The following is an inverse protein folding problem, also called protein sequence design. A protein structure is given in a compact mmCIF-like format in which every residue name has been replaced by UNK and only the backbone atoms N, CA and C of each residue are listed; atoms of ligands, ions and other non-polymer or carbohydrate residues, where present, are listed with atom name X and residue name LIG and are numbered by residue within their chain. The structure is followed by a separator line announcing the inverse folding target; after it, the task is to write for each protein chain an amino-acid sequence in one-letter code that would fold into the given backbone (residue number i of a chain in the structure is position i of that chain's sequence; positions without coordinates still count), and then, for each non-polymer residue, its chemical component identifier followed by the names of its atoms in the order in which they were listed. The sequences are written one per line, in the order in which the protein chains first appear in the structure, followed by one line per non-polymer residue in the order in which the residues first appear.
data_IF_909974708475
#
_entry.id   IF_909974708475
#
_cell.length_a   1.000
_cell.length_b   1.000
_cell.length_c   1.000
_cell.angle_alpha   90.00
_cell.angle_beta   90.00
_cell.angle_gamma   90.00
#
_symmetry.space_group_name_H-M   'P 1'
#
loop_
_entity.id
_entity.type
_entity.pdbx_description
1 polymer ?
#
# COMPACT_ATOMS: atom_id res chain seq x y z
N UNK A 1 6.86 1.80 9.85
CA UNK A 1 5.86 0.30 9.76
C UNK A 1 7.09 -0.44 9.44
N UNK A 2 6.64 -1.99 9.60
CA UNK A 2 7.62 -2.96 8.92
C UNK A 2 7.47 -3.46 7.60
N UNK A 3 7.64 -4.37 6.74
CA UNK A 3 7.04 -4.39 5.87
C UNK A 3 6.06 -5.60 6.06
N UNK A 4 5.91 -6.37 6.44
CA UNK A 4 4.69 -6.91 6.67
C UNK A 4 3.24 -5.92 7.25
N UNK A 5 3.74 -5.28 7.62
CA UNK A 5 2.61 -4.00 7.99
C UNK A 5 2.35 -3.29 6.88
N UNK A 6 2.90 -2.92 6.19
CA UNK A 6 2.74 -2.12 5.05
C UNK A 6 1.93 -3.22 4.48
N UNK A 7 2.19 -4.32 3.65
CA UNK A 7 1.72 -5.42 3.13
C UNK A 7 -0.28 -5.53 3.96
N UNK A 8 -0.10 -5.58 5.18
CA UNK A 8 -1.43 -5.93 5.59
C UNK A 8 -1.80 -4.83 5.46
N UNK A 9 -1.65 -3.32 5.79
CA UNK A 9 -2.41 -2.07 5.16
C UNK A 9 -2.86 -1.64 3.79
N UNK A 10 -1.97 -2.16 2.74
CA UNK A 10 -1.79 -2.35 1.18
C UNK A 10 -2.87 -2.76 1.08
N UNK A 11 -3.22 -4.27 1.52
CA UNK A 11 -4.08 -5.35 1.16
C UNK A 11 -5.57 -4.90 1.55
N UNK A 12 -5.72 -4.06 3.01
CA UNK A 12 -6.70 -4.01 3.48
C UNK A 12 -7.36 -3.03 2.76
N UNK A 13 -6.53 -1.76 2.02
CA UNK A 13 -6.69 -0.37 1.36
C UNK A 13 -7.45 -1.07 0.09
N UNK A 14 -6.35 -1.43 -0.79
CA UNK A 14 -6.93 -1.68 -2.35
C UNK A 14 -7.12 -3.13 -2.56
N UNK A 15 -7.88 -3.98 -1.34
CA UNK A 15 -8.19 -5.78 -2.05
C UNK A 15 -6.84 -6.41 -2.63
N UNK A 16 -5.74 -5.73 -2.66
CA UNK A 16 -4.85 -6.77 -3.67
C UNK A 16 -4.39 -7.79 -2.62
N UNK A 17 -4.56 -9.04 -3.88
CA UNK A 17 -3.79 -10.47 -3.45
C UNK A 17 -2.67 -10.67 -2.99
N UNK A 18 -2.53 -11.67 -1.84
CA UNK A 18 -1.56 -11.63 -0.65
C UNK A 18 -0.05 -12.03 -1.48
N UNK A 19 -0.41 -13.02 -2.75
CA UNK A 19 0.88 -13.10 -3.42
C UNK A 19 1.30 -12.08 -4.29
N UNK A 20 0.66 -10.71 -4.56
CA UNK A 20 1.58 -9.44 -5.35
C UNK A 20 1.98 -8.78 -4.44
N UNK A 21 1.45 -8.81 -3.43
CA UNK A 21 2.20 -8.01 -1.50
C UNK A 21 3.31 -8.74 -1.17
N UNK A 22 3.29 -10.10 -0.96
CA UNK A 22 4.07 -11.05 -0.21
C UNK A 22 5.58 -11.10 -1.25
N UNK A 23 5.09 -10.80 -2.43
CA UNK A 23 6.29 -11.37 -4.07
C UNK A 23 7.44 -10.01 -3.94
N UNK A 24 6.34 -8.76 -3.37
CA UNK A 24 7.06 -7.47 -3.39
C UNK A 24 7.95 -7.15 -1.98
N UNK A 25 7.83 -7.77 -1.47
CA UNK A 25 8.78 -8.09 0.24
C UNK A 25 9.64 -9.12 -0.20
N UNK A 26 9.29 -10.28 -0.18
CA UNK A 26 10.14 -11.19 -0.10
C UNK A 26 11.27 -11.12 -1.21
N UNK A 27 11.51 -10.45 -2.40
CA UNK A 27 12.40 -10.20 -3.41
C UNK A 27 13.31 -9.03 -3.42
N UNK A 28 13.21 -8.01 -2.25
CA UNK A 28 14.11 -6.59 -2.10
C UNK A 28 14.78 -6.65 -0.52
N UNK A 29 15.23 -5.92 -0.63
CA UNK A 29 16.10 -5.85 0.23
C UNK A 29 15.85 -4.97 1.62
N UNK A 30 14.58 -5.27 2.52
CA UNK A 30 13.45 -4.51 2.81
C UNK A 30 14.21 -4.30 3.76
N UNK A 31 14.80 -3.06 3.49
CA UNK A 31 14.38 -1.46 5.08
C UNK A 31 14.05 -2.07 5.95
N UNK A 32 14.48 -1.59 7.12
CA UNK A 32 14.46 -1.60 9.22
C UNK A 32 12.97 -1.26 9.10
N UNK A 33 12.76 -0.11 8.13
CA UNK A 33 11.56 0.72 8.17
C UNK A 33 11.36 0.96 7.09
N UNK A 34 9.98 1.21 6.35
CA UNK A 34 9.55 2.31 5.95
C UNK A 34 8.50 2.99 6.21
N UNK A 35 8.30 4.57 5.22
CA UNK A 35 7.10 5.32 5.35
C UNK A 35 6.28 4.89 4.43
N UNK A 36 4.78 5.17 4.91
CA UNK A 36 3.63 5.23 4.16
C UNK A 36 3.91 5.95 2.22
N UNK A 37 4.94 7.26 2.25
CA UNK A 37 5.79 7.59 1.19
C UNK A 37 6.24 6.68 0.74
N UNK A 38 7.36 5.87 1.09
CA UNK A 38 7.92 5.24 0.33
C UNK A 38 7.26 3.87 -0.01
N UNK A 39 6.26 3.04 0.63
CA UNK A 39 5.41 2.41 0.27
C UNK A 39 4.73 2.56 -1.16
N UNK A 40 4.12 4.00 -1.10
CA UNK A 40 3.56 4.10 -2.10
C UNK A 40 4.47 4.51 -3.46
N UNK A 41 5.85 5.16 -3.47
CA UNK A 41 6.22 4.92 -4.29
C UNK A 41 6.97 3.60 -4.85
N UNK A 42 7.25 2.61 -3.76
CA UNK A 42 7.24 1.62 -4.04
C UNK A 42 6.38 0.89 -4.67
N UNK A 43 5.27 1.14 -4.53
CA UNK A 43 4.06 0.41 -5.29
C UNK A 43 3.53 1.10 -6.19
N UNK A 44 4.36 1.94 -6.59
CA UNK A 44 3.30 2.98 -7.74
C UNK A 44 3.13 2.09 -8.62
N UNK A 45 3.74 1.31 -9.67
CA UNK A 45 3.46 0.37 -10.66
C UNK A 45 3.08 -1.05 -9.91
N UNK A 46 2.26 -1.31 -8.83
CA UNK A 46 1.61 -2.00 -8.65
C UNK A 46 -0.05 -1.67 -8.21
N UNK A 47 -1.12 -2.70 -8.60
CA UNK A 47 -1.92 -2.97 -8.43
C UNK A 47 -2.58 -2.50 -7.56
N UNK A 48 -3.66 -1.22 -7.21
CA UNK A 48 -4.38 0.02 -5.97
C UNK A 48 -3.46 0.55 -5.77
N UNK A 49 -2.51 1.23 -6.26
CA UNK A 49 -1.51 2.16 -5.83
C UNK A 49 -2.10 3.39 -5.36
N UNK A 50 -2.76 3.76 -6.73
CA UNK A 50 -3.62 4.85 -6.91
C UNK A 50 -5.02 5.46 -4.78
N UNK A 51 -5.18 3.84 -5.40
CA UNK A 51 -6.55 3.51 -4.05
C UNK A 51 -5.67 3.77 -2.78
N UNK A 52 -4.29 3.07 -2.62
CA UNK A 52 -3.64 3.40 -1.83
C UNK A 52 -3.23 4.31 -1.26
N UNK A 53 -2.74 5.46 -2.05
CA UNK A 53 -2.56 6.93 -1.86
C UNK A 53 -3.33 7.67 -1.88
N UNK A 54 -4.46 7.67 -2.63
CA UNK A 54 -5.51 8.23 -2.11
C UNK A 54 -6.44 8.10 -0.70
N UNK A 55 -6.44 6.69 -0.32
CA UNK A 55 -6.73 6.74 1.51
C UNK A 55 -5.70 7.36 2.24
N UNK A 56 -4.10 7.48 1.86
CA UNK A 56 -3.62 8.35 2.28
C UNK A 56 -3.73 9.41 2.73
N UNK A 57 -3.82 9.84 1.52
CA UNK A 57 -3.80 11.26 1.15
C UNK A 57 -5.04 12.17 1.28
N UNK A 58 -6.28 11.31 1.35
CA UNK A 58 -7.69 12.09 1.87
C UNK A 58 -7.73 12.00 3.72
N UNK A 59 -6.96 10.66 4.18
CA UNK A 59 -6.99 10.78 5.56
C UNK A 59 -7.05 12.10 6.48
N UNK A 60 -6.66 13.36 5.60
CA UNK A 60 -6.50 14.81 5.53
C UNK A 60 -7.63 15.43 5.38
N UNK A 61 -8.71 14.81 4.37
CA UNK A 61 -9.69 15.60 3.63
C UNK A 61 -10.76 14.31 3.34
N UNK A 62 -11.93 14.44 4.13
CA UNK A 62 -13.11 13.95 4.13
C UNK A 62 -13.56 13.56 2.35
N UNK A 63 -13.97 12.95 1.66
CA UNK A 63 -15.33 12.72 1.03
C UNK A 63 -15.73 11.82 0.15
N UNK A 64 -16.35 10.49 0.49
CA UNK A 64 -17.26 9.72 -0.03
C UNK A 64 -17.00 8.93 -1.72
N UNK A 65 -17.08 7.97 -1.27
CA UNK A 65 -17.50 6.54 -2.98
C UNK A 65 -15.80 5.58 -3.35
N UNK A 66 -16.68 4.51 -3.15
CA UNK A 66 -17.54 3.70 -3.28
C UNK A 66 -18.18 3.61 -4.50
N UNK A 67 -17.76 2.54 -4.94
CA UNK A 67 -18.30 1.58 -6.39
C UNK A 67 -16.92 1.23 -6.52
N UNK A 68 -17.32 -0.28 -7.58
CA UNK A 68 -18.25 -1.44 -7.32
C UNK A 68 -18.05 -2.89 -7.74
#
# INVERSE_FOLDING_TARGET
MSAADAIASYRAITGACEQGARLFCEGKDLKKKYTVREVIELTESAYGNQAYRDFFAKAGSATKGGAA
#
